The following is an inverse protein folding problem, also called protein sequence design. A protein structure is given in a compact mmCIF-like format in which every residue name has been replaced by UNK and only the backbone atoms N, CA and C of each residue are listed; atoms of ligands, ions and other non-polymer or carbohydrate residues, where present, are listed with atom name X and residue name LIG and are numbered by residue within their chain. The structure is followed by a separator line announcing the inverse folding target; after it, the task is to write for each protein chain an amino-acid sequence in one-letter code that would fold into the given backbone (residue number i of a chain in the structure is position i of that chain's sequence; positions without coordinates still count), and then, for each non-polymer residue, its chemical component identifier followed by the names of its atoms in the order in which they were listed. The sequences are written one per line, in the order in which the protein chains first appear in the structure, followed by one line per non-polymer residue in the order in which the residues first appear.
data_IF_752376156851
#
_entry.id   IF_752376156851
#
_cell.length_a   1.000
_cell.length_b   1.000
_cell.length_c   1.000
_cell.angle_alpha   90.00
_cell.angle_beta   90.00
_cell.angle_gamma   90.00
#
_symmetry.space_group_name_H-M   'P 1'
#
loop_
_entity.id
_entity.type
_entity.pdbx_description
1 polymer ?
#
# COMPACT_ATOMS: atom_id res chain seq x y z
N UNK A 1 -26.56 -73.30 -14.87
CA UNK A 1 -26.88 -71.48 -14.56
C UNK A 1 -26.38 -70.86 -13.65
N UNK A 2 -24.86 -70.32 -14.06
CA UNK A 2 -24.93 -69.16 -13.37
C UNK A 2 -24.83 -67.94 -13.49
N UNK A 3 -25.43 -67.01 -12.99
CA UNK A 3 -25.43 -65.74 -13.01
C UNK A 3 -24.00 -64.54 -12.31
N UNK A 4 -23.72 -63.91 -13.07
CA UNK A 4 -22.46 -63.30 -12.88
C UNK A 4 -22.93 -61.68 -12.21
N UNK A 5 -22.70 -61.64 -10.89
CA UNK A 5 -22.63 -60.12 -10.32
C UNK A 5 -21.44 -59.59 -9.82
N UNK A 6 -21.09 -58.81 -10.75
CA UNK A 6 -19.98 -58.40 -9.93
C UNK A 6 -19.80 -57.09 -11.31
N UNK A 7 -20.69 -55.87 -11.26
CA UNK A 7 -20.52 -54.59 -11.70
C UNK A 7 -20.71 -53.67 -11.55
N UNK A 8 -21.35 -53.73 -10.23
CA UNK A 8 -21.83 -51.83 -9.47
C UNK A 8 -21.05 -51.51 -8.25
N UNK A 9 -20.06 -52.00 -8.00
CA UNK A 9 -19.32 -51.34 -6.69
C UNK A 9 -17.81 -50.69 -7.64
N UNK A 10 -17.35 -50.98 -8.36
CA UNK A 10 -16.46 -50.50 -8.82
C UNK A 10 -16.34 -48.61 -9.56
N UNK A 11 -17.78 -48.56 -9.72
CA UNK A 11 -18.05 -47.34 -10.26
C UNK A 11 -18.51 -46.21 -9.40
N UNK A 12 -18.94 -47.26 -7.88
CA UNK A 12 -19.17 -45.84 -7.09
C UNK A 12 -18.10 -45.32 -5.88
N UNK A 13 -17.11 -46.14 -6.08
CA UNK A 13 -15.78 -45.83 -5.65
C UNK A 13 -14.37 -44.66 -6.61
N UNK A 14 -14.77 -44.72 -7.76
CA UNK A 14 -13.66 -43.93 -8.74
C UNK A 14 -14.98 -42.40 -8.50
N UNK A 15 -16.11 -42.31 -8.68
CA UNK A 15 -16.77 -41.39 -8.40
C UNK A 15 -16.26 -40.52 -6.98
N UNK A 16 -16.67 -40.10 -5.71
CA UNK A 16 -16.06 -40.11 -4.51
C UNK A 16 -14.75 -39.27 -4.49
N UNK A 17 -13.98 -39.85 -5.50
CA UNK A 17 -12.05 -39.55 -5.24
C UNK A 17 -12.13 -38.24 -5.93
N UNK A 18 -13.24 -38.40 -7.30
CA UNK A 18 -12.79 -37.13 -7.78
C UNK A 18 -13.81 -35.96 -7.13
N UNK A 19 -14.73 -36.07 -6.96
CA UNK A 19 -15.27 -35.01 -5.93
C UNK A 19 -14.26 -34.39 -4.71
N UNK A 20 -13.73 -35.00 -4.14
CA UNK A 20 -12.97 -35.15 -2.68
C UNK A 20 -11.41 -33.90 -2.94
N UNK A 21 -11.22 -33.80 -4.42
CA UNK A 21 -10.14 -32.98 -5.07
C UNK A 21 -10.19 -31.32 -5.12
N UNK A 22 -11.58 -30.94 -5.45
CA UNK A 22 -12.06 -29.61 -5.28
C UNK A 22 -12.58 -28.49 -4.61
N UNK A 23 -12.11 -29.33 -2.97
CA UNK A 23 -13.20 -28.64 -1.99
C UNK A 23 -11.85 -27.83 -1.01
N UNK A 24 -10.64 -27.30 -1.16
CA UNK A 24 -9.48 -27.18 -0.62
C UNK A 24 -8.73 -26.28 -1.36
N UNK A 25 -9.54 -25.53 -2.48
CA UNK A 25 -8.98 -23.67 -3.22
C UNK A 25 -9.53 -23.48 -2.05
N UNK A 26 -9.16 -23.16 -0.83
CA UNK A 26 -9.29 -21.91 0.27
C UNK A 26 -8.60 -21.01 -0.66
N UNK A 27 -9.48 -19.52 -0.87
CA UNK A 27 -9.00 -18.64 -1.02
C UNK A 27 -8.30 -17.84 -0.58
N UNK A 28 -6.54 -18.17 -0.29
CA UNK A 28 -5.63 -17.03 -0.41
C UNK A 28 -6.31 -15.70 -0.06
N UNK A 29 -7.40 -15.33 0.64
CA UNK A 29 -7.73 -13.65 1.40
C UNK A 29 -6.19 -12.95 0.66
N UNK A 30 -6.32 -12.22 -0.27
CA UNK A 30 -5.26 -11.69 -0.75
C UNK A 30 -5.87 -10.48 0.65
N UNK A 31 -4.65 -10.28 1.85
CA UNK A 31 -4.14 -9.21 2.37
C UNK A 31 -3.86 -7.65 1.97
N UNK A 32 -4.78 -7.18 1.37
CA UNK A 32 -4.91 -6.21 0.96
C UNK A 32 -5.71 -4.85 1.15
N UNK A 33 -5.38 -3.64 1.70
CA UNK A 33 -5.92 -2.34 2.02
C UNK A 33 -6.79 -2.29 1.24
N UNK A 34 -8.24 -1.60 0.85
CA UNK A 34 -8.44 -1.51 0.25
C UNK A 34 -8.76 0.30 0.48
N UNK A 35 -8.87 1.18 -0.38
CA UNK A 35 -9.02 2.42 -0.82
C UNK A 35 -10.58 3.13 -1.54
N UNK A 36 -11.41 3.72 -0.55
CA UNK A 36 -12.39 4.00 -1.63
C UNK A 36 -12.64 5.25 -2.06
N UNK A 37 -12.23 5.91 -3.17
CA UNK A 37 -12.40 7.32 -3.46
C UNK A 37 -14.30 7.97 -4.54
N UNK A 38 -14.08 8.73 -4.04
CA UNK A 38 -15.68 9.34 -4.30
C UNK A 38 -15.54 10.86 -4.79
N UNK A 39 -15.20 11.11 -6.00
CA UNK A 39 -15.18 12.89 -6.59
C UNK A 39 -15.89 13.68 -6.85
N UNK A 40 -16.14 14.84 -6.50
CA UNK A 40 -16.53 15.87 -6.19
C UNK A 40 -18.16 16.40 -6.40
N UNK A 41 -17.77 15.52 -8.81
CA UNK A 41 -19.12 15.24 -8.63
C UNK A 41 -20.28 14.83 -8.56
N UNK A 42 -19.73 13.98 -7.76
CA UNK A 42 -20.87 12.92 -6.84
C UNK A 42 -21.39 12.93 -5.36
N UNK A 43 -20.78 14.01 -4.94
CA UNK A 43 -20.92 14.63 -3.36
C UNK A 43 -22.19 15.75 -3.38
N UNK A 44 -22.54 15.54 -2.15
CA UNK A 44 -23.90 16.82 -2.23
C UNK A 44 -23.33 18.07 -2.17
N UNK A 45 -21.83 17.87 -1.55
CA UNK A 45 -21.25 19.27 -1.03
C UNK A 45 -20.18 20.10 -2.11
N UNK A 46 -20.06 18.88 -2.80
CA UNK A 46 -18.78 19.64 -3.95
C UNK A 46 -17.52 19.21 -3.73
N UNK A 47 -17.11 18.13 -2.31
CA UNK A 47 -16.18 18.03 -1.46
C UNK A 47 -15.74 16.41 -2.45
N UNK A 48 -14.32 15.77 -2.24
CA UNK A 48 -13.75 14.20 -2.87
C UNK A 48 -13.71 13.64 -1.14
N UNK A 49 -14.38 12.70 -1.40
CA UNK A 49 -14.00 12.25 0.31
C UNK A 49 -13.28 10.72 -0.22
N UNK A 50 -12.09 10.54 0.53
CA UNK A 50 -11.52 9.52 0.84
C UNK A 50 -11.31 8.58 2.02
N UNK A 51 -11.90 7.08 1.69
CA UNK A 51 -12.14 6.36 2.62
C UNK A 51 -10.87 5.17 2.37
N UNK A 52 -10.86 4.14 3.94
CA UNK A 52 -9.59 3.31 3.91
C UNK A 52 -10.26 2.35 4.75
N UNK A 53 -10.14 1.39 4.26
CA UNK A 53 -10.04 -0.38 5.29
C UNK A 53 -8.60 -0.68 5.59
N UNK A 54 -8.23 -1.35 6.44
CA UNK A 54 -7.12 -2.24 6.56
C UNK A 54 -7.33 -3.53 6.90
N UNK A 55 -7.10 -4.52 5.66
CA UNK A 55 -7.32 -5.78 5.30
C UNK A 55 -6.03 -6.60 6.51
N UNK A 56 -5.94 -6.35 7.05
CA UNK A 56 -5.26 -7.06 8.24
C UNK A 56 -5.13 -8.19 9.29
N UNK A 57 -4.50 -8.45 9.94
CA UNK A 57 -5.03 -9.59 10.90
C UNK A 57 -5.39 -9.05 12.27
N UNK A 58 -6.86 -10.06 12.41
CA UNK A 58 -7.35 -9.78 13.69
C UNK A 58 -6.82 -9.73 14.97
N UNK A 59 -7.67 -7.97 15.76
CA UNK A 59 -7.02 -7.53 16.88
C UNK A 59 -5.54 -6.80 16.50
N UNK A 60 -5.64 -6.31 15.08
CA UNK A 60 -4.53 -4.89 14.96
C UNK A 60 -4.92 -3.72 16.10
N UNK A 61 -4.68 -3.36 16.88
CA UNK A 61 -5.16 -2.01 17.66
C UNK A 61 -4.21 -0.78 16.46
N UNK A 62 -5.44 0.12 16.55
CA UNK A 62 -4.35 1.32 15.88
C UNK A 62 -4.60 2.71 17.11
N UNK A 63 -3.73 3.26 16.91
CA UNK A 63 -2.99 4.66 17.52
C UNK A 63 -3.13 5.75 16.73
N UNK A 64 -4.04 6.61 17.26
CA UNK A 64 -4.07 8.07 16.71
C UNK A 64 -2.77 9.10 17.10
N UNK A 65 -1.93 9.58 16.31
CA UNK A 65 -0.91 10.32 16.83
C UNK A 65 -0.65 11.65 16.48
N UNK A 66 0.42 12.48 16.77
CA UNK A 66 0.54 13.77 16.54
C UNK A 66 2.47 13.36 16.22
N UNK A 67 2.59 14.29 15.46
CA UNK A 67 4.02 14.30 15.02
C UNK A 67 4.36 15.93 14.86
N UNK A 68 4.97 16.31 15.97
CA UNK A 68 5.16 17.82 16.17
C UNK A 68 5.91 18.35 14.85
N UNK A 69 6.18 19.57 14.53
CA UNK A 69 7.22 19.88 13.39
C UNK A 69 8.28 20.03 14.18
N UNK A 70 9.23 19.78 13.33
CA UNK A 70 10.78 19.12 14.00
C UNK A 70 12.07 19.89 12.97
N UNK A 71 13.44 20.03 12.88
CA UNK A 71 14.46 19.67 12.32
C UNK A 71 14.84 18.15 12.65
N UNK A 72 15.09 17.89 11.23
CA UNK A 72 15.64 16.64 10.88
C UNK A 72 15.07 15.65 11.43
N UNK A 73 13.68 15.60 10.78
CA UNK A 73 12.83 14.34 10.80
C UNK A 73 13.36 13.61 10.12
N UNK A 74 13.66 12.26 10.92
CA UNK A 74 14.51 11.07 10.24
C UNK A 74 13.41 9.79 9.77
N UNK A 75 13.74 9.42 8.51
CA UNK A 75 12.81 8.24 8.31
C UNK A 75 13.87 7.23 7.71
N UNK A 76 13.80 6.03 8.35
CA UNK A 76 14.69 4.78 7.95
C UNK A 76 13.73 3.50 7.87
N UNK A 77 13.75 2.30 6.91
CA UNK A 77 13.38 1.05 6.89
C UNK A 77 13.99 0.05 7.99
N UNK A 78 13.10 -0.55 8.81
CA UNK A 78 14.07 -1.83 9.31
C UNK A 78 13.76 -3.37 8.35
N UNK A 79 13.36 -3.39 7.32
CA UNK A 79 13.29 -4.17 6.40
C UNK A 79 14.11 -3.82 4.88
N UNK A 80 14.66 -2.90 4.85
CA UNK A 80 15.22 -2.21 3.38
C UNK A 80 16.28 -1.51 3.93
N UNK A 81 17.07 -0.98 3.16
CA UNK A 81 18.24 0.35 3.33
C UNK A 81 18.22 1.33 3.27
N UNK A 82 16.74 1.78 3.15
CA UNK A 82 16.13 2.97 3.13
C UNK A 82 16.47 3.56 3.87
N UNK A 83 17.27 4.99 4.26
CA UNK A 83 16.94 6.42 4.95
C UNK A 83 16.71 7.05 4.08
N UNK A 84 16.27 8.38 4.99
CA UNK A 84 15.67 9.66 4.56
C UNK A 84 15.72 10.66 5.96
N UNK A 85 16.07 12.08 6.02
CA UNK A 85 15.99 12.95 6.24
C UNK A 85 15.21 13.79 5.78
N UNK A 86 14.50 14.47 6.83
CA UNK A 86 13.52 16.12 6.29
C UNK A 86 14.00 16.96 7.09
N UNK A 87 14.71 18.18 6.77
CA UNK A 87 15.46 19.01 7.59
C UNK A 87 14.68 19.93 7.90
N UNK A 88 13.26 20.32 7.61
CA UNK A 88 12.40 21.29 8.43
C UNK A 88 11.11 20.41 8.19
N UNK A 89 10.48 19.62 8.81
CA UNK A 89 8.55 18.90 9.27
C UNK A 89 8.19 19.90 9.23
N UNK A 90 6.61 19.80 8.74
CA UNK A 90 5.49 20.16 9.41
C UNK A 90 4.92 19.50 10.00
N UNK A 91 4.19 19.85 11.08
CA UNK A 91 3.40 19.24 12.52
C UNK A 91 2.46 18.05 11.59
N UNK A 92 1.92 17.19 11.63
CA UNK A 92 1.16 16.53 11.15
C UNK A 92 0.29 15.31 12.19
N UNK A 93 -1.14 14.87 12.01
CA UNK A 93 -1.70 13.86 12.29
C UNK A 93 -1.79 12.60 12.15
N UNK A 94 -1.85 11.52 12.84
CA UNK A 94 -1.62 10.53 11.76
C UNK A 94 -2.56 8.79 12.30
N UNK A 95 -2.69 8.06 11.64
CA UNK A 95 -3.38 6.52 12.17
C UNK A 95 -2.07 5.50 11.41
N UNK A 96 -1.69 5.13 12.62
CA UNK A 96 -0.68 3.67 12.50
C UNK A 96 -0.85 2.90 13.38
N UNK A 97 -0.46 1.77 12.97
CA UNK A 97 -0.37 0.30 13.69
C UNK A 97 0.18 0.29 15.82
N UNK A 98 -0.39 0.05 16.37
CA UNK A 98 0.20 -0.03 17.47
C UNK A 98 1.69 -0.67 17.91
N UNK A 99 2.64 -0.24 18.44
CA UNK A 99 3.86 -0.68 18.69
C UNK A 99 4.84 -2.20 19.02
N UNK A 100 3.53 -2.60 19.54
CA UNK A 100 3.70 -3.80 20.00
C UNK A 100 3.83 -4.75 19.16
N UNK A 101 3.30 -4.51 17.64
CA UNK A 101 3.19 -5.63 16.52
C UNK A 101 5.17 -5.63 15.94
N UNK A 102 5.13 -4.47 15.36
CA UNK A 102 6.64 -4.40 14.62
C UNK A 102 7.98 -3.94 15.56
N UNK A 103 8.15 -3.37 16.47
CA UNK A 103 9.17 -3.25 17.27
C UNK A 103 8.44 -2.35 17.88
N UNK A 104 8.69 -2.46 19.76
CA UNK A 104 8.67 -1.54 20.57
C UNK A 104 9.72 -0.09 20.42
N UNK A 105 10.72 -0.48 20.61
CA UNK A 105 11.70 0.83 20.49
C UNK A 105 11.68 1.77 19.02
N UNK A 106 10.94 1.54 18.02
CA UNK A 106 10.84 2.44 17.24
C UNK A 106 9.58 3.31 17.37
N UNK A 107 9.90 4.55 17.58
CA UNK A 107 8.43 5.08 17.63
C UNK A 107 7.93 5.93 16.29
N UNK A 108 8.43 6.11 15.49
CA UNK A 108 8.47 6.77 14.34
C UNK A 108 7.52 6.39 12.82
N UNK A 109 7.05 5.26 13.36
CA UNK A 109 7.10 4.28 11.96
C UNK A 109 5.53 3.93 11.99
N UNK A 110 5.53 4.67 10.52
CA UNK A 110 3.84 3.72 10.23
C UNK A 110 2.74 4.97 10.60
N UNK A 111 3.00 5.89 9.83
CA UNK A 111 2.10 6.62 9.55
C UNK A 111 1.19 5.53 8.23
N UNK A 112 -0.28 5.35 8.24
CA UNK A 112 -0.70 5.10 7.19
C UNK A 112 -1.75 5.75 6.51
N UNK A 113 -1.80 6.93 7.11
CA UNK A 113 -3.09 7.63 6.80
C UNK A 113 -2.69 9.12 7.57
N UNK A 114 -3.08 10.46 7.69
CA UNK A 114 -3.22 11.28 8.03
C UNK A 114 -2.89 12.57 7.12
N UNK A 115 -2.91 13.92 8.26
CA UNK A 115 -3.34 15.29 7.65
C UNK A 115 -2.28 16.59 8.28
N UNK A 116 -1.88 17.04 7.51
CA UNK A 116 -0.37 17.93 7.86
C UNK A 116 -1.15 19.31 8.15
N UNK A 117 -0.31 20.16 9.10
CA UNK A 117 -0.57 21.44 9.16
C UNK A 117 -0.62 22.30 8.04
N UNK A 118 -0.63 22.08 6.85
CA UNK A 118 -0.84 22.62 5.49
C UNK A 118 -2.05 22.01 4.75
N UNK A 119 -2.89 20.95 5.43
CA UNK A 119 -4.26 20.90 4.88
C UNK A 119 -4.01 19.63 3.78
N UNK A 120 -2.63 19.19 3.63
CA UNK A 120 -2.91 18.01 3.14
C UNK A 120 -3.07 16.54 3.60
N UNK A 121 -4.06 15.72 2.94
CA UNK A 121 -4.16 14.76 3.48
C UNK A 121 -3.93 13.83 2.79
N UNK A 122 -3.08 12.40 3.30
CA UNK A 122 -2.29 11.41 2.76
C UNK A 122 -3.08 10.03 3.55
N UNK A 123 -3.41 8.90 2.66
CA UNK A 123 -3.49 7.31 3.02
C UNK A 123 -2.55 7.00 1.82
N UNK A 124 -1.77 5.51 2.41
CA UNK A 124 -0.55 4.49 1.63
C UNK A 124 -1.80 3.33 2.15
N UNK A 125 -1.19 2.55 0.90
CA UNK A 125 -1.74 1.12 1.36
C UNK A 125 -1.10 0.01 0.51
N UNK A 126 -0.72 -0.88 0.86
CA UNK A 126 -0.10 -1.71 -0.33
C UNK A 126 -0.81 -2.58 -0.88
N UNK A 127 -1.78 -2.44 -1.97
CA UNK A 127 -3.15 -3.08 -2.51
C UNK A 127 -2.85 -3.04 -4.15
N UNK A 128 -1.47 -2.98 -4.52
CA UNK A 128 -1.24 -3.11 -5.89
C UNK A 128 -0.46 -4.08 -6.15
N UNK A 129 -0.55 -4.93 -7.20
CA UNK A 129 0.82 -5.75 -7.81
C UNK A 129 1.24 -5.42 -9.07
N UNK A 130 2.07 -6.39 -9.54
CA UNK A 130 3.04 -6.35 -10.98
C UNK A 130 3.03 -7.85 -11.27
N UNK A 131 2.87 -7.58 -12.88
CA UNK A 131 2.32 -9.03 -13.37
C UNK A 131 4.17 -9.79 -13.50
N UNK A 132 4.61 -11.04 -13.95
CA UNK A 132 5.91 -11.52 -13.47
C UNK A 132 6.36 -11.14 -14.64
N UNK A 133 6.03 -10.69 -16.03
CA UNK A 133 6.66 -9.94 -16.84
C UNK A 133 8.00 -9.03 -16.59
N UNK A 134 7.18 -7.66 -15.66
CA UNK A 134 7.20 -6.41 -14.85
C UNK A 134 8.52 -6.85 -14.48
N UNK A 135 8.12 -7.60 -13.45
CA UNK A 135 9.31 -8.39 -12.15
C UNK A 135 10.05 -8.44 -12.18
N UNK A 136 10.28 -9.03 -13.95
CA UNK A 136 11.92 -9.58 -14.59
C UNK A 136 12.79 -8.33 -14.84
N UNK A 137 12.21 -7.30 -15.12
CA UNK A 137 13.09 -6.57 -15.50
C UNK A 137 13.07 -4.97 -15.00
N UNK A 138 12.10 -4.90 -14.26
CA UNK A 138 12.07 -3.44 -13.07
C UNK A 138 11.79 -4.21 -11.83
N UNK A 139 12.43 -4.73 -11.17
CA UNK A 139 11.74 -5.44 -9.96
C UNK A 139 11.46 -4.90 -8.38
N UNK A 140 10.35 -4.67 -7.52
CA UNK A 140 10.84 -4.04 -6.09
C UNK A 140 11.31 -4.29 -5.44
N UNK A 141 12.02 -3.47 -3.97
CA UNK A 141 12.95 -4.20 -3.55
C UNK A 141 12.92 -5.01 -3.17
N UNK A 142 11.69 -5.34 -2.33
CA UNK A 142 11.36 -6.67 -1.91
C UNK A 142 11.60 -7.89 -2.79
N UNK A 143 11.58 -8.12 -4.00
CA UNK A 143 12.13 -8.67 -4.60
C UNK A 143 13.91 -9.57 -4.32
N UNK A 144 14.78 -8.68 -3.79
CA UNK A 144 15.99 -9.16 -3.35
C UNK A 144 16.23 -9.33 -2.30
N UNK A 145 15.56 -10.79 -1.61
CA UNK A 145 15.61 -10.89 -0.78
C UNK A 145 16.81 -11.13 0.57
N UNK A 146 18.21 -10.98 -0.01
CA UNK A 146 19.35 -10.87 0.66
C UNK A 146 19.68 -9.21 0.61
N UNK A 147 19.17 -8.43 0.12
CA UNK A 147 19.61 -7.10 0.33
C UNK A 147 18.39 -6.28 -0.35
N UNK A 148 17.30 -6.63 1.05
CA UNK A 148 15.98 -5.46 0.32
C UNK A 148 16.37 -3.75 0.67
N UNK A 149 15.71 -3.21 -0.68
CA UNK A 149 16.02 -2.04 -0.85
C UNK A 149 14.38 -1.22 -1.15
N UNK A 150 14.42 0.25 -1.33
CA UNK A 150 13.29 1.08 -1.76
C UNK A 150 12.53 1.47 -0.09
N UNK A 151 11.89 2.51 -0.97
CA UNK A 151 11.33 2.81 0.24
C UNK A 151 9.75 2.24 1.16
N UNK A 152 9.61 1.73 1.89
CA UNK A 152 8.61 0.75 2.52
C UNK A 152 7.61 1.31 2.28
N UNK A 153 6.21 1.30 2.39
CA UNK A 153 4.84 1.28 2.92
C UNK A 153 4.63 2.82 3.99
N UNK A 154 5.02 1.87 5.18
CA UNK A 154 5.13 2.88 6.25
C UNK A 154 5.82 3.83 6.25
N UNK A 155 6.74 4.24 5.34
CA UNK A 155 7.58 5.80 5.45
C UNK A 155 6.79 6.46 4.72
N UNK A 156 5.97 6.17 3.83
CA UNK A 156 5.49 6.91 1.86
C UNK A 156 4.38 7.98 3.13
N UNK A 157 3.62 8.06 3.73
CA UNK A 157 2.39 8.68 4.44
C UNK A 157 3.31 9.97 5.07
N UNK A 158 4.34 9.10 6.15
CA UNK A 158 5.15 10.43 6.93
C UNK A 158 6.18 11.38 6.06
N UNK A 159 6.85 10.76 5.32
CA UNK A 159 7.13 11.84 4.42
C UNK A 159 6.44 12.93 4.02
N UNK A 160 5.79 12.45 3.01
CA UNK A 160 4.59 13.36 2.50
C UNK A 160 3.97 14.47 3.16
N UNK A 161 3.42 13.76 4.28
CA UNK A 161 2.65 14.57 5.38
C UNK A 161 3.89 15.77 6.42
N UNK A 162 5.05 15.28 6.23
CA UNK A 162 6.10 16.22 6.88
C UNK A 162 6.74 17.11 5.75
N UNK A 163 6.28 17.28 4.25
CA UNK A 163 6.95 18.74 4.05
C UNK A 163 6.14 18.97 2.88
N UNK A 164 5.19 18.37 2.33
CA UNK A 164 4.20 18.47 1.47
C UNK A 164 3.30 19.54 1.62
N UNK A 165 3.60 20.75 1.10
CA UNK A 165 2.78 21.87 1.28
C UNK A 165 1.48 21.77 0.09
N UNK A 166 1.15 21.24 -0.77
CA UNK A 166 -0.45 20.74 -1.71
C UNK A 166 -0.18 19.52 -1.70
N UNK A 167 -1.52 19.19 -2.58
CA UNK A 167 -1.39 17.46 -2.72
C UNK A 167 -0.38 17.41 -4.12
N UNK A 168 -0.12 18.17 -5.05
CA UNK A 168 0.62 17.81 -6.29
C UNK A 168 2.44 18.22 -5.65
N UNK A 169 2.32 18.99 -4.85
CA UNK A 169 4.09 18.94 -4.20
C UNK A 169 4.33 17.47 -3.35
N UNK A 170 3.34 17.00 -2.57
CA UNK A 170 3.47 15.62 -2.32
C UNK A 170 3.32 14.55 -3.09
N UNK A 171 2.83 14.56 -4.55
CA UNK A 171 3.36 14.03 -5.73
C UNK A 171 4.88 14.19 -6.57
N UNK A 172 4.89 15.05 -6.74
CA UNK A 172 6.26 15.54 -6.91
C UNK A 172 7.20 14.71 -5.80
N UNK A 173 7.39 14.80 -4.33
CA UNK A 173 8.10 14.83 -3.80
C UNK A 173 8.33 13.15 -3.58
N UNK A 174 6.95 12.45 -3.19
CA UNK A 174 6.95 11.19 -3.49
C UNK A 174 7.82 10.42 -5.01
N UNK A 175 7.30 11.10 -6.50
CA UNK A 175 7.67 10.81 -7.30
C UNK A 175 9.23 11.00 -7.60
N UNK A 176 10.22 11.90 -7.49
CA UNK A 176 11.73 12.04 -6.58
C UNK A 176 12.07 10.75 -5.91
N UNK A 177 11.49 10.75 -4.56
CA UNK A 177 11.53 9.66 -3.72
C UNK A 177 12.00 8.26 -4.43
N UNK A 178 10.73 7.68 -5.32
CA UNK A 178 10.59 6.47 -6.18
C UNK A 178 12.20 6.77 -6.84
N UNK A 179 11.78 7.72 -8.08
CA UNK A 179 12.65 7.49 -8.53
C UNK A 179 14.07 7.60 -8.20
N UNK A 180 14.56 7.89 -7.08
CA UNK A 180 15.94 8.08 -6.47
C UNK A 180 16.32 6.30 -5.59
N UNK A 181 14.90 6.48 -4.83
CA UNK A 181 15.60 5.04 -4.07
C UNK A 181 15.34 3.83 -3.94
N UNK A 182 13.62 3.99 -4.88
CA UNK A 182 12.94 2.62 -5.73
C UNK A 182 11.89 2.35 -4.73
N UNK A 183 10.93 1.58 -4.72
CA UNK A 183 9.77 1.10 -3.70
C UNK A 183 10.20 -0.26 -3.53
N UNK A 184 10.21 -0.45 -2.11
CA UNK A 184 9.80 -1.82 -1.72
C UNK A 184 9.19 -2.79 -1.98
N UNK A 185 7.80 -2.28 -1.78
CA UNK A 185 6.54 -2.69 -2.32
C UNK A 185 5.96 -2.14 -3.23
N UNK A 186 4.63 -2.78 -3.44
CA UNK A 186 3.36 -2.35 -4.81
C UNK A 186 2.32 -1.69 -3.79
N UNK A 187 2.80 -0.16 -3.94
CA UNK A 187 1.77 1.35 -3.00
C UNK A 187 0.82 1.55 -4.31
N UNK A 188 -0.43 1.88 -3.48
CA UNK A 188 -1.75 2.53 -3.54
C UNK A 188 -1.59 3.87 -2.38
N UNK A 189 -0.73 5.23 -2.81
CA UNK A 189 -0.96 6.58 -2.35
C UNK A 189 -2.07 7.52 -2.69
N UNK A 190 -2.97 7.86 -1.99
CA UNK A 190 -3.83 8.95 -2.62
C UNK A 190 -3.68 10.23 -1.28
N UNK A 191 -3.14 11.32 -2.02
CA UNK A 191 -2.89 12.40 -1.58
C UNK A 191 -3.99 13.81 -1.80
N UNK A 192 -3.86 14.22 -1.20
CA UNK A 192 -5.21 15.20 -1.25
C UNK A 192 -5.09 16.67 -0.46
N UNK A 193 -5.61 17.71 -1.07
CA UNK A 193 -5.79 19.06 -0.42
C UNK A 193 -6.88 19.74 -0.71
N UNK A 194 -7.27 20.60 -0.05
CA UNK A 194 -8.44 21.42 -0.44
C UNK A 194 -8.86 21.81 -2.34
N UNK A 195 -8.14 21.40 -2.92
CA UNK A 195 -8.23 21.71 -4.20
C UNK A 195 -7.74 20.99 -5.65
N UNK A 196 -7.40 19.47 -5.16
CA UNK A 196 -7.45 18.10 -5.69
C UNK A 196 -6.89 17.00 -4.84
N UNK A 197 -7.32 15.76 -5.62
CA UNK A 197 -6.49 14.70 -5.38
C UNK A 197 -6.46 13.58 -6.03
N UNK A 198 -4.99 13.29 -5.57
CA UNK A 198 -4.01 12.10 -7.10
C UNK A 198 -4.19 10.93 -6.15
N UNK A 199 -4.04 10.03 -7.36
CA UNK A 199 -3.86 9.05 -6.91
C UNK A 199 -2.58 8.52 -7.43
N UNK A 200 -1.63 7.90 -6.54
CA UNK A 200 -0.52 7.82 -7.05
C UNK A 200 -0.14 5.99 -6.91
N UNK A 201 0.55 5.00 -7.87
CA UNK A 201 0.55 3.95 -7.94
C UNK A 201 2.13 3.76 -7.98
N UNK A 202 2.82 2.87 -7.22
CA UNK A 202 4.70 2.81 -6.98
C UNK A 202 3.77 1.37 -7.08
N UNK A 203 4.27 0.84 -8.26
CA UNK A 203 4.45 -0.30 -8.73
C UNK A 203 5.61 -1.41 -8.96
N UNK A 204 6.18 -0.18 -9.47
CA UNK A 204 7.62 -0.55 -10.34
C UNK A 204 8.47 0.92 -10.13
N UNK A 205 9.99 0.41 -10.48
CA UNK A 205 10.79 1.48 -9.94
C UNK A 205 10.85 2.78 -11.38
N UNK A 206 10.68 2.96 -12.20
CA UNK A 206 10.81 2.99 -13.69
C UNK A 206 10.26 4.27 -13.27
N UNK A 207 10.60 5.63 -13.42
CA UNK A 207 9.87 7.29 -13.41
C UNK A 207 8.67 7.00 -13.83
N UNK A 208 7.92 7.65 -12.89
CA UNK A 208 6.23 7.18 -13.59
C UNK A 208 6.46 9.03 -13.28
N UNK A 209 6.11 9.27 -15.47
CA UNK A 209 5.69 10.57 -15.80
C UNK A 209 4.35 10.73 -16.13
N UNK A 210 4.02 11.20 -14.77
CA UNK A 210 2.57 12.09 -14.13
C UNK A 210 2.40 12.95 -14.97
N UNK A 211 1.78 12.96 -16.19
CA UNK A 211 1.14 13.87 -17.38
C UNK A 211 0.21 14.84 -16.78
N UNK A 212 0.78 16.20 -16.71
CA UNK A 212 0.06 17.07 -16.56
C UNK A 212 -1.41 17.85 -16.39
N UNK A 213 -1.86 17.06 -17.23
CA UNK A 213 -3.72 16.97 -17.52
C UNK A 213 -4.76 15.46 -17.20
N UNK A 214 -4.10 14.52 -16.68
CA UNK A 214 -5.08 13.39 -16.35
C UNK A 214 -5.01 13.23 -14.93
N UNK A 215 -6.43 13.08 -14.31
CA UNK A 215 -6.89 12.08 -12.98
C UNK A 215 -6.03 10.77 -12.47
N UNK A 216 -4.99 10.42 -14.29
CA UNK A 216 -4.44 9.17 -13.76
C UNK A 216 -2.64 9.55 -14.02
N UNK A 217 -1.68 8.57 -13.06
CA UNK A 217 -0.87 8.84 -13.42
C UNK A 217 -0.35 7.39 -14.04
N UNK A 218 -0.19 7.84 -15.21
CA UNK A 218 0.12 6.35 -15.72
C UNK A 218 1.47 5.82 -16.44
N UNK A 219 1.65 4.46 -15.83
CA UNK A 219 3.50 4.20 -16.17
C UNK A 219 3.19 3.87 -17.51
N UNK A 220 4.18 4.38 -18.24
CA UNK A 220 4.57 3.59 -19.18
C UNK A 220 5.34 2.42 -19.16
#
# INVERSE_FOLDING_TARGET
MIMRHHSRLTNIMLGTIVAGATIFAVPTSALACTQIFVGDNYTANGDTYVGRNEDNAPRWEKVFGIQPAQKDLKFYSQVSNFTYTVPQSYRYTYVRDNKSYYNPEVTNDFPEAGENSQGVSVSATESTAYNSKIAKVDPVGSADVNNPWGIPEYNLAGIILSQAATARDGVQILGNLINKYGSLNCNQVTISDKNETWLFHASIRTPVDCYQNATECRIQ
#
